data_IF_338555169710
#
_entry.id   IF_338555169710
#
_cell.length_a   1.000
_cell.length_b   1.000
_cell.length_c   1.000
_cell.angle_alpha   90.00
_cell.angle_beta   90.00
_cell.angle_gamma   90.00
#
_symmetry.space_group_name_H-M   'P 1'
#
loop_
_entity.id
_entity.type
_entity.pdbx_description
1 polymer ?
#
# COMPACT_ATOMS: atom_id res chain seq x y z
N UNK A 1 3.59 -2.21 16.29
CA UNK A 1 5.21 -3.09 16.27
C UNK A 1 5.59 -3.89 17.06
N UNK A 2 5.14 -3.77 18.50
CA UNK A 2 5.10 -4.77 19.77
C UNK A 2 4.13 -5.71 19.22
N UNK A 3 3.47 -5.56 19.39
CA UNK A 3 2.11 -6.66 19.00
C UNK A 3 2.40 -7.46 17.72
N UNK A 4 3.34 -7.24 16.30
CA UNK A 4 3.68 -7.66 15.24
C UNK A 4 4.93 -8.70 15.67
N UNK A 5 5.96 -8.11 16.71
CA UNK A 5 7.00 -9.07 17.76
C UNK A 5 5.98 -10.28 18.62
N UNK A 6 5.42 -9.96 19.11
CA UNK A 6 5.04 -10.59 20.29
C UNK A 6 4.15 -12.03 19.56
N UNK A 7 3.30 -11.69 17.90
CA UNK A 7 2.74 -13.00 17.73
C UNK A 7 3.91 -13.44 16.54
N UNK A 8 5.20 -12.71 16.02
CA UNK A 8 6.01 -13.25 15.47
C UNK A 8 6.90 -14.55 15.97
N UNK A 9 7.55 -15.83 15.57
CA UNK A 9 7.80 -16.68 15.80
C UNK A 9 9.38 -16.56 16.20
N UNK A 10 10.35 -16.97 16.32
CA UNK A 10 11.47 -16.46 16.83
C UNK A 10 12.66 -16.27 15.37
N UNK A 11 12.06 -17.46 14.21
CA UNK A 11 12.27 -17.67 12.98
C UNK A 11 11.85 -17.26 12.00
N UNK A 12 10.63 -16.05 12.68
CA UNK A 12 9.34 -15.63 11.72
C UNK A 12 9.61 -14.30 11.20
N UNK A 13 9.12 -14.12 9.59
CA UNK A 13 9.39 -13.11 9.33
C UNK A 13 8.00 -12.32 8.78
N UNK A 14 7.83 -10.93 9.33
CA UNK A 14 6.59 -10.55 8.59
C UNK A 14 6.93 -8.96 7.93
N UNK A 15 5.97 -8.67 6.90
CA UNK A 15 5.88 -7.83 5.61
C UNK A 15 4.80 -7.13 6.43
N UNK A 16 5.43 -5.36 6.84
CA UNK A 16 4.45 -4.29 6.81
C UNK A 16 4.36 -3.49 5.29
N UNK A 17 3.12 -3.55 4.91
CA UNK A 17 3.26 -2.62 3.62
C UNK A 17 1.99 -1.78 4.16
N UNK A 18 2.84 -0.45 3.72
CA UNK A 18 1.77 0.48 3.99
C UNK A 18 2.12 1.83 2.85
N UNK A 19 1.10 3.22 2.98
CA UNK A 19 0.91 4.31 2.78
C UNK A 19 2.05 5.29 3.21
N UNK A 20 2.91 5.72 2.53
CA UNK A 20 4.26 6.60 3.45
C UNK A 20 4.35 7.97 2.81
N UNK A 21 5.03 8.44 3.57
CA UNK A 21 5.53 9.47 2.75
C UNK A 21 7.66 9.76 2.54
N UNK A 22 7.78 10.25 1.73
CA UNK A 22 8.85 10.40 0.93
C UNK A 22 10.02 11.54 1.72
N UNK A 23 9.54 12.28 2.61
CA UNK A 23 9.54 13.35 2.79
C UNK A 23 9.32 13.09 4.70
N UNK A 24 9.25 14.49 5.03
CA UNK A 24 9.47 14.91 6.34
C UNK A 24 7.82 14.84 7.03
N UNK A 25 7.66 14.32 8.24
CA UNK A 25 5.76 14.10 8.89
C UNK A 25 5.19 15.21 8.60
N UNK A 26 3.99 15.41 8.24
CA UNK A 26 3.24 16.10 7.45
C UNK A 26 1.90 15.67 8.05
N UNK A 27 1.21 16.67 8.04
CA UNK A 27 -0.76 16.50 8.23
C UNK A 27 -1.38 16.18 7.46
N UNK A 28 -2.31 15.19 7.73
CA UNK A 28 -3.56 14.79 7.02
C UNK A 28 -4.13 16.42 6.03
N UNK A 29 -4.38 15.63 4.76
CA UNK A 29 -4.79 16.73 4.21
C UNK A 29 -6.31 16.55 4.45
N UNK A 30 -6.54 17.85 4.91
CA UNK A 30 -8.77 18.21 5.50
C UNK A 30 -9.70 17.33 4.41
N UNK A 31 -9.45 17.54 3.40
CA UNK A 31 -10.50 16.51 2.82
C UNK A 31 -10.79 15.43 2.55
N UNK A 32 -9.47 14.75 2.46
CA UNK A 32 -9.14 13.39 2.86
C UNK A 32 -9.71 12.78 4.26
N UNK A 33 -8.81 13.65 5.56
CA UNK A 33 -9.56 13.60 6.81
C UNK A 33 -10.72 13.83 6.72
N UNK A 34 -11.63 14.45 6.41
CA UNK A 34 -13.03 14.96 6.51
C UNK A 34 -14.10 13.39 5.90
N UNK A 35 -13.77 13.47 4.60
CA UNK A 35 -14.54 12.81 3.23
C UNK A 35 -14.17 11.03 2.85
N UNK A 36 -12.47 10.92 3.36
CA UNK A 36 -12.43 9.52 2.64
C UNK A 36 -12.02 8.64 3.91
N UNK A 37 -10.83 9.03 4.41
CA UNK A 37 -10.51 8.30 5.73
C UNK A 37 -10.41 9.73 7.06
N UNK A 38 -11.40 9.06 7.74
CA UNK A 38 -11.37 9.44 8.97
C UNK A 38 -10.67 9.17 10.40
N UNK A 39 -9.56 9.94 10.72
CA UNK A 39 -8.66 9.53 12.01
C UNK A 39 -7.82 8.98 11.38
N UNK A 40 -7.50 8.67 9.63
CA UNK A 40 -6.52 8.53 8.68
C UNK A 40 -5.00 9.18 8.97
N UNK A 41 -3.85 8.92 8.88
CA UNK A 41 -2.52 9.13 9.51
C UNK A 41 -1.27 8.70 8.33
N UNK A 42 -0.90 9.31 7.22
CA UNK A 42 -0.17 8.67 6.30
C UNK A 42 1.64 9.20 7.24
N UNK A 43 2.20 8.02 7.75
CA UNK A 43 3.76 8.46 7.99
C UNK A 43 4.57 8.81 7.26
N UNK A 44 5.64 9.04 7.65
CA UNK A 44 6.78 9.47 7.38
C UNK A 44 7.71 8.19 7.57
N UNK A 45 8.70 7.79 7.01
CA UNK A 45 9.48 6.73 6.93
C UNK A 45 10.60 6.92 8.29
N UNK A 46 11.05 8.04 8.58
CA UNK A 46 11.59 8.42 10.08
C UNK A 46 11.05 7.88 11.58
N UNK A 47 9.35 8.03 11.08
CA UNK A 47 8.37 7.90 11.98
C UNK A 47 8.21 6.72 12.39
N UNK A 48 8.06 5.50 11.08
CA UNK A 48 7.94 4.16 10.95
C UNK A 48 9.40 3.28 11.66
N UNK A 49 10.36 3.70 11.56
CA UNK A 49 11.56 3.39 11.89
C UNK A 49 11.94 3.34 13.03
N UNK A 50 11.63 4.86 13.95
CA UNK A 50 11.31 5.06 15.30
C UNK A 50 10.73 4.26 15.91
N UNK A 51 9.63 3.33 15.99
CA UNK A 51 8.47 2.51 16.11
C UNK A 51 8.98 1.33 16.29
N UNK A 52 9.77 1.40 15.19
CA UNK A 52 10.26 -0.94 14.71
C UNK A 52 11.35 -0.35 15.70
N UNK A 53 12.16 0.34 15.85
CA UNK A 53 13.67 0.11 17.05
C UNK A 53 12.87 -0.07 18.21
N UNK A 54 12.02 0.88 19.15
CA UNK A 54 11.89 0.81 19.77
C UNK A 54 10.83 -0.66 20.35
N UNK A 55 10.50 -1.49 19.01
CA UNK A 55 10.26 -2.86 19.12
C UNK A 55 10.61 -3.58 19.69
N UNK A 56 12.52 -3.91 19.16
CA UNK A 56 13.40 -4.98 19.03
C UNK A 56 13.46 -5.94 17.90
N UNK A 57 12.31 -5.04 16.92
CA UNK A 57 12.18 -5.96 15.58
C UNK A 57 13.44 -5.62 14.82
N UNK A 58 13.96 -6.64 14.24
CA UNK A 58 15.51 -6.36 13.23
C UNK A 58 14.51 -5.91 11.93
N UNK A 59 14.93 -4.60 10.96
CA UNK A 59 14.68 -4.18 9.71
C UNK A 59 15.35 -5.15 8.88
N UNK A 60 14.91 -5.98 8.01
CA UNK A 60 15.92 -6.81 7.01
C UNK A 60 16.03 -6.20 5.70
N UNK A 61 15.00 -5.49 5.62
CA UNK A 61 14.84 -4.83 3.99
C UNK A 61 13.96 -3.80 4.05
N UNK A 62 13.95 -2.79 3.24
CA UNK A 62 12.69 -1.86 2.62
C UNK A 62 12.50 -1.74 1.17
N UNK A 63 11.37 -2.08 0.85
CA UNK A 63 11.32 -1.75 -0.82
C UNK A 63 10.16 -0.18 -1.00
N UNK A 64 10.95 0.60 -1.60
CA UNK A 64 9.71 1.66 -2.10
C UNK A 64 9.30 0.87 -3.24
N UNK A 65 7.80 1.29 -3.24
CA UNK A 65 6.49 1.09 -4.68
C UNK A 65 6.37 2.76 -4.64
N UNK A 66 7.33 3.14 -5.46
CA UNK A 66 7.03 4.33 -5.97
C UNK A 66 5.75 4.65 -6.92
N UNK A 67 6.10 4.49 -8.30
CA UNK A 67 4.89 4.57 -9.34
C UNK A 67 4.02 3.43 -9.56
N UNK A 68 3.99 2.49 -8.77
CA UNK A 68 2.80 1.39 -8.71
C UNK A 68 1.73 1.88 -8.34
N UNK A 69 1.41 2.59 -7.85
CA UNK A 69 0.13 3.46 -6.57
C UNK A 69 -0.62 4.44 -7.66
N UNK A 70 0.37 5.25 -8.28
CA UNK A 70 -0.44 5.95 -9.15
C UNK A 70 -1.10 5.12 -10.08
N UNK A 71 -0.62 4.10 -10.80
CA UNK A 71 -0.86 3.79 -11.86
C UNK A 71 -2.02 2.73 -11.62
N UNK A 72 -2.08 2.08 -10.18
CA UNK A 72 -3.25 1.60 -9.63
C UNK A 72 -3.96 2.45 -9.29
N UNK A 73 -3.97 3.71 -9.14
CA UNK A 73 -5.32 4.62 -8.94
C UNK A 73 -5.39 5.48 -9.92
N UNK A 74 -4.73 5.41 -11.29
CA UNK A 74 -5.22 5.37 -12.54
C UNK A 74 -6.11 4.51 -13.30
N UNK A 75 -5.93 2.92 -12.79
CA UNK A 75 -6.81 2.38 -13.67
C UNK A 75 -7.58 1.96 -12.99
N UNK A 76 -7.98 2.22 -11.13
CA UNK A 76 -9.62 2.17 -10.30
C UNK A 76 -10.48 3.55 -11.11
N UNK A 77 -9.71 4.99 -11.51
CA UNK A 77 -10.33 5.97 -11.96
C UNK A 77 -11.21 5.84 -13.11
N UNK A 78 -10.38 4.80 -14.63
CA UNK A 78 -10.56 4.74 -15.72
C UNK A 78 -11.92 3.72 -15.04
N UNK A 79 -11.74 2.70 -14.52
CA UNK A 79 -12.97 1.81 -14.34
C UNK A 79 -13.97 2.11 -13.63
N UNK A 80 -13.96 3.43 -12.33
CA UNK A 80 -15.05 4.01 -12.17
C UNK A 80 -15.68 4.89 -13.03
N UNK A 81 -14.70 5.84 -14.30
CA UNK A 81 -15.50 6.27 -14.93
C UNK A 81 -16.13 5.64 -15.90
N UNK A 82 -15.78 4.23 -16.40
CA UNK A 82 -16.06 3.42 -17.37
C UNK A 82 -17.85 3.18 -16.73
N UNK A 83 -18.42 3.06 -15.10
CA UNK A 83 -19.38 2.62 -14.84
C UNK A 83 -19.73 3.20 -13.85
N UNK A 84 -19.57 4.78 -14.26
CA UNK A 84 -19.99 5.80 -13.49
C UNK A 84 -21.73 6.05 -13.47
N UNK A 85 -22.51 6.21 -14.38
CA UNK A 85 -23.68 6.09 -14.03
C UNK A 85 -23.91 4.98 -13.03
N UNK A 86 -23.72 3.62 -12.84
CA UNK A 86 -24.18 2.60 -11.91
C UNK A 86 -23.62 2.87 -10.63
N UNK A 87 -22.02 3.15 -10.11
CA UNK A 87 -21.95 3.85 -9.47
C UNK A 87 -23.16 5.02 -9.01
N UNK A 88 -23.41 6.21 -9.63
CA UNK A 88 -24.15 7.06 -9.36
C UNK A 88 -26.09 6.44 -9.08
N UNK A 89 -26.41 5.69 -10.16
CA UNK A 89 -27.65 4.52 -9.89
C UNK A 89 -27.31 4.00 -8.22
N UNK A 90 -26.59 3.86 -7.53
CA UNK A 90 -26.56 3.21 -6.14
C UNK A 90 -26.18 3.68 -5.15
N UNK A 91 -25.39 5.49 -5.12
CA UNK A 91 -25.29 6.47 -4.70
C UNK A 91 -25.84 7.85 -4.64
N UNK A 92 -25.11 8.32 -5.20
CA UNK A 92 -25.73 9.64 -5.74
C UNK A 92 -24.53 10.82 -6.09
N UNK A 93 -24.91 12.03 -7.48
CA UNK A 93 -24.17 12.84 -8.18
C UNK A 93 -22.81 13.17 -7.19
N UNK A 94 -23.16 13.63 -5.84
CA UNK A 94 -22.33 14.17 -5.09
C UNK A 94 -21.44 12.89 -4.42
N UNK A 95 -21.59 11.68 -4.27
CA UNK A 95 -21.01 10.82 -4.12
C UNK A 95 -19.81 10.68 -5.35
N UNK A 96 -20.39 10.63 -6.70
CA UNK A 96 -19.65 10.30 -7.51
C UNK A 96 -18.56 11.40 -7.80
N UNK A 97 -18.82 12.75 -7.52
CA UNK A 97 -17.91 13.82 -7.52
C UNK A 97 -16.53 13.83 -6.90
N UNK A 98 -17.43 13.13 -5.76
CA UNK A 98 -16.06 13.11 -4.48
C UNK A 98 -15.23 12.17 -4.69
N UNK A 99 -15.59 11.29 -5.29
CA UNK A 99 -15.06 9.71 -5.34
C UNK A 99 -14.03 10.13 -6.63
N UNK A 100 -14.81 10.31 -7.50
CA UNK A 100 -13.96 11.33 -8.75
C UNK A 100 -12.49 11.89 -8.27
N UNK A 101 -12.65 13.50 -7.34
CA UNK A 101 -11.98 13.88 -7.31
C UNK A 101 -10.53 13.51 -5.97
N UNK A 102 -11.49 12.31 -5.08
CA UNK A 102 -10.44 11.87 -4.27
C UNK A 102 -9.58 11.03 -5.51
N UNK A 103 -9.94 9.74 -6.28
CA UNK A 103 -8.73 9.22 -7.29
C UNK A 103 -7.92 9.66 -8.25
N UNK A 104 -8.48 11.37 -8.37
CA UNK A 104 -7.71 12.03 -8.87
C UNK A 104 -6.68 12.60 -8.31
N UNK A 105 -6.92 13.32 -7.33
CA UNK A 105 -5.93 13.96 -6.59
C UNK A 105 -4.84 12.89 -5.92
N UNK A 106 -5.24 11.79 -5.59
CA UNK A 106 -4.24 10.79 -4.96
C UNK A 106 -3.32 10.51 -6.06
N UNK A 107 -4.11 10.31 -7.09
CA UNK A 107 -3.17 9.71 -8.02
C UNK A 107 -2.02 11.07 -8.73
N UNK A 108 -2.27 12.07 -8.25
CA UNK A 108 -1.75 13.07 -8.24
C UNK A 108 -0.50 13.39 -7.38
N UNK A 109 -1.16 12.86 -5.79
CA UNK A 109 0.12 12.62 -4.89
C UNK A 109 1.05 11.50 -4.83
N UNK A 110 0.73 10.47 -5.68
CA UNK A 110 1.58 9.57 -5.74
C UNK A 110 2.36 9.45 -7.34
N UNK A 111 2.21 10.09 -7.83
CA UNK A 111 2.67 11.02 -9.66
C UNK A 111 3.74 11.76 -9.20
N UNK A 112 3.43 12.94 -8.82
CA UNK A 112 4.16 14.49 -8.98
C UNK A 112 4.51 14.43 -7.28
N UNK A 113 3.87 14.17 -6.36
CA UNK A 113 4.13 14.46 -5.11
C UNK A 113 5.02 13.68 -4.12
N UNK A 114 4.94 13.51 -2.99
CA UNK A 114 5.92 12.89 -1.85
C UNK A 114 4.81 11.35 -1.71
N UNK A 115 4.04 11.26 -2.00
CA UNK A 115 3.39 9.53 -1.58
C UNK A 115 3.98 8.84 -2.00
N UNK A 116 4.30 7.38 -1.28
CA UNK A 116 5.20 6.39 -1.63
C UNK A 116 3.97 5.32 -1.01
N UNK A 117 4.66 3.78 -1.49
CA UNK A 117 4.00 2.88 -0.44
C UNK A 117 5.73 2.05 -0.15
N UNK A 118 5.51 1.97 0.95
CA UNK A 118 6.51 1.12 1.77
C UNK A 118 6.30 -0.22 1.47
N UNK A 119 7.13 -1.49 1.53
CA UNK A 119 6.86 -2.61 1.68
C UNK A 119 7.98 -2.66 2.72
N UNK A 120 7.92 -3.22 4.14
CA UNK A 120 9.00 -3.22 5.17
C UNK A 120 9.04 -4.49 5.71
N UNK A 121 10.19 -5.15 5.61
CA UNK A 121 10.51 -6.59 5.77
C UNK A 121 11.25 -6.87 7.32
N UNK A 122 10.60 -7.42 8.11
CA UNK A 122 11.29 -7.19 9.59
C UNK A 122 11.21 -8.88 10.41
N UNK A 123 12.51 -9.35 11.03
CA UNK A 123 12.53 -10.36 11.76
C UNK A 123 13.14 -10.15 13.11
N UNK A 124 12.91 -11.22 13.75
CA UNK A 124 13.51 -10.77 15.35
C UNK A 124 14.84 -11.48 15.44
N UNK A 125 15.20 -11.99 14.50
CA UNK A 125 16.82 -12.35 14.54
C UNK A 125 17.11 -11.77 13.33
N UNK A 126 18.88 -11.80 13.17
CA UNK A 126 19.52 -11.30 12.12
C UNK A 126 19.56 -12.53 10.88
N UNK A 127 19.82 -13.73 11.25
CA UNK A 127 19.86 -14.53 10.82
C UNK A 127 18.37 -15.24 10.16
N UNK A 128 17.50 -14.58 10.37
CA UNK A 128 16.22 -15.32 9.82
C UNK A 128 15.98 -15.49 8.60
N UNK A 129 16.92 -14.58 7.45
CA UNK A 129 16.94 -14.93 6.02
C UNK A 129 17.38 -14.56 5.85
N UNK A 130 17.94 -15.64 4.05
CA UNK A 130 19.33 -16.00 3.53
C UNK A 130 20.22 -14.63 2.99
N UNK A 131 21.23 -14.75 3.00
CA UNK A 131 22.46 -13.71 3.20
C UNK A 131 21.99 -12.57 1.61
N UNK A 132 20.87 -13.29 0.76
CA UNK A 132 21.05 -12.58 -0.19
C UNK A 132 19.29 -12.28 -0.62
N UNK A 133 18.71 -11.72 -1.63
CA UNK A 133 17.55 -11.07 -1.92
C UNK A 133 16.74 -12.14 -2.38
N UNK A 134 17.75 -13.10 -3.46
CA UNK A 134 17.54 -14.02 -4.35
C UNK A 134 15.89 -14.71 -4.22
N UNK A 135 15.87 -15.00 -3.14
CA UNK A 135 14.21 -16.00 -2.47
C UNK A 135 13.08 -14.82 -3.18
N UNK A 136 13.65 -14.04 -3.19
CA UNK A 136 12.24 -12.78 -3.20
C UNK A 136 12.13 -12.59 -5.22
N UNK A 137 12.94 -12.83 -5.84
CA UNK A 137 12.64 -12.87 -7.14
C UNK A 137 12.10 -14.10 -7.37
N UNK A 138 12.69 -15.16 -6.91
CA UNK A 138 12.68 -16.86 -7.31
C UNK A 138 10.88 -17.09 -6.88
N UNK A 139 10.63 -16.35 -6.02
CA UNK A 139 9.32 -15.80 -5.11
C UNK A 139 8.15 -15.57 -6.13
N UNK A 140 8.69 -14.49 -6.66
CA UNK A 140 8.22 -13.78 -7.92
C UNK A 140 8.03 -14.33 -9.16
N UNK A 141 9.23 -15.04 -9.65
CA UNK A 141 9.02 -15.97 -10.83
C UNK A 141 7.62 -16.85 -10.41
N UNK A 142 7.90 -17.25 -9.51
CA UNK A 142 6.75 -18.82 -8.86
C UNK A 142 5.75 -18.14 -9.02
N UNK A 143 5.80 -17.02 -8.38
CA UNK A 143 3.78 -16.18 -8.63
C UNK A 143 3.73 -15.98 -9.69
N UNK A 144 4.23 -15.43 -10.69
CA UNK A 144 3.69 -15.23 -12.25
C UNK A 144 3.84 -16.49 -13.20
N UNK A 145 4.02 -17.40 -12.52
CA UNK A 145 4.26 -18.59 -13.74
C UNK A 145 2.89 -18.97 -13.15
N UNK A 146 2.51 -18.66 -11.72
CA UNK A 146 0.96 -19.26 -11.29
C UNK A 146 -0.66 -18.81 -11.33
N UNK A 147 0.06 -17.06 -11.77
CA UNK A 147 -1.03 -16.42 -12.54
C UNK A 147 -0.91 -16.43 -13.74
N UNK A 148 -0.05 -16.61 -14.61
CA UNK A 148 -0.60 -16.60 -16.15
C UNK A 148 -0.92 -17.95 -16.16
N UNK A 149 -1.00 -19.16 -15.35
CA UNK A 149 -1.98 -20.20 -15.35
C UNK A 149 -3.12 -19.89 -14.96
N UNK A 150 -3.37 -18.62 -13.89
CA UNK A 150 -5.32 -18.58 -13.64
C UNK A 150 -5.74 -18.00 -14.56
N UNK A 151 -7.01 -19.03 -14.56
CA UNK A 151 -8.03 -18.46 -15.54
C UNK A 151 -8.09 -17.02 -15.23
N UNK A 152 -8.18 -15.96 -16.09
CA UNK A 152 -9.29 -14.73 -16.23
C UNK A 152 -10.43 -14.79 -15.32
N UNK A 153 -10.12 -13.98 -14.20
CA UNK A 153 -11.38 -13.87 -13.52
C UNK A 153 -12.39 -13.29 -14.57
N UNK A 154 -13.23 -13.95 -14.62
CA UNK A 154 -14.50 -13.00 -15.65
C UNK A 154 -15.19 -11.77 -14.48
N UNK A 155 -15.54 -10.22 -15.01
CA UNK A 155 -15.38 -9.35 -13.44
C UNK A 155 -17.09 -10.43 -13.76
N UNK A 156 -17.76 -10.17 -12.20
CA UNK A 156 -18.95 -10.55 -11.79
C UNK A 156 -19.93 -9.39 -12.24
N UNK A 157 -20.80 -10.32 -13.72
CA UNK A 157 -21.53 -8.71 -14.69
C UNK A 157 -22.11 -9.11 -15.44
N UNK A 158 -22.28 -10.55 -15.39
CA UNK A 158 -23.77 -10.94 -15.93
C UNK A 158 -24.88 -10.91 -14.81
#
# INVERSE_FOLDING_TARGET
>A
FRTIRDLLRKDGVALVHTIGRSDEPSVTNPFIAKYIFPGGYIPAMSEVLRAIEKSRLIVADIEVLRLHYAETLRHWRQRFAARRDEARRVRDERFCRMWEFYLAASECAFRFQNLVVFQIQLTRTIDALPFTRSYMEEAERSLGRREGQRPLVRALGE
#
